data_IF_945380871974
#
_entry.id   IF_945380871974
#
_cell.length_a   1.000
_cell.length_b   1.000
_cell.length_c   1.000
_cell.angle_alpha   90.00
_cell.angle_beta   90.00
_cell.angle_gamma   90.00
#
_symmetry.space_group_name_H-M   'P 1'
#
loop_
_entity.id
_entity.type
_entity.pdbx_description
1 polymer ?
#
# COMPACT_ATOMS: atom_id res chain seq x y z
N UNK A 1 25.39 -33.40 -4.87
CA UNK A 1 24.02 -33.12 -4.45
C UNK A 1 24.19 -33.12 -2.78
N UNK A 2 23.54 -31.73 -2.59
CA UNK A 2 22.82 -31.59 -0.60
C UNK A 2 21.74 -30.84 -1.10
N UNK A 3 20.59 -31.88 -0.54
CA UNK A 3 19.24 -31.83 -0.73
C UNK A 3 19.05 -30.88 0.50
N UNK A 4 18.65 -29.79 0.29
CA UNK A 4 18.12 -28.32 1.22
C UNK A 4 16.77 -29.50 1.50
N UNK A 5 16.51 -29.39 3.21
CA UNK A 5 15.16 -29.58 4.27
C UNK A 5 14.72 -28.88 3.79
N UNK A 6 13.33 -28.81 3.25
CA UNK A 6 12.54 -27.39 3.75
C UNK A 6 12.13 -27.83 5.03
N UNK A 7 12.05 -27.19 5.63
CA UNK A 7 11.54 -26.70 6.95
C UNK A 7 10.30 -26.52 6.79
N UNK A 8 9.58 -27.39 6.93
CA UNK A 8 8.03 -27.39 6.82
C UNK A 8 7.42 -27.32 8.43
N UNK A 9 7.49 -26.45 8.39
CA UNK A 9 6.79 -26.07 9.70
C UNK A 9 5.14 -26.71 9.49
N UNK A 10 4.54 -27.05 10.59
CA UNK A 10 3.16 -27.86 10.55
C UNK A 10 2.12 -26.78 10.03
N UNK A 11 1.03 -27.38 9.46
CA UNK A 11 0.36 -26.55 8.43
C UNK A 11 -1.00 -26.01 9.80
N UNK A 12 -1.20 -24.76 9.41
CA UNK A 12 -1.79 -23.42 10.69
C UNK A 12 -3.08 -24.30 10.42
N UNK A 13 -3.86 -24.34 11.79
CA UNK A 13 -4.89 -24.82 11.82
C UNK A 13 -6.20 -23.28 11.32
N UNK A 14 -7.12 -23.58 11.23
CA UNK A 14 -8.17 -22.64 10.70
C UNK A 14 -7.94 -21.24 11.54
N UNK A 15 -8.27 -21.61 12.98
CA UNK A 15 -8.34 -20.49 13.97
C UNK A 15 -6.88 -19.66 14.16
N UNK A 16 -6.00 -20.21 13.76
CA UNK A 16 -4.79 -19.49 13.87
C UNK A 16 -4.13 -18.98 12.88
N UNK A 17 -5.08 -19.27 11.58
CA UNK A 17 -4.79 -18.88 10.06
C UNK A 17 -6.02 -17.20 10.77
N UNK A 18 -7.16 -17.52 10.33
CA UNK A 18 -7.97 -16.45 11.03
C UNK A 18 -7.37 -15.32 11.64
N UNK A 19 -6.78 -15.54 12.83
CA UNK A 19 -6.50 -14.83 14.04
C UNK A 19 -5.28 -14.06 13.43
N UNK A 20 -4.36 -14.71 12.57
CA UNK A 20 -3.15 -14.13 11.88
C UNK A 20 -3.84 -12.47 11.02
N UNK A 21 -4.65 -12.99 9.99
CA UNK A 21 -5.42 -12.53 9.14
C UNK A 21 -6.13 -10.85 10.00
N UNK A 22 -6.50 -11.53 11.24
CA UNK A 22 -7.23 -10.73 11.91
C UNK A 22 -6.01 -9.24 12.54
N UNK A 23 -4.86 -9.93 12.73
CA UNK A 23 -4.21 -9.28 13.22
C UNK A 23 -3.31 -7.92 12.39
N UNK A 24 -3.72 -8.30 11.02
CA UNK A 24 -2.96 -7.24 10.00
C UNK A 24 -4.26 -6.49 10.25
N UNK A 25 -5.41 -6.72 10.00
CA UNK A 25 -6.61 -6.09 10.04
C UNK A 25 -6.51 -4.84 10.96
N UNK A 26 -6.18 -5.62 12.42
CA UNK A 26 -5.92 -4.72 13.85
C UNK A 26 -4.92 -3.69 13.30
N UNK A 27 -3.76 -4.06 13.40
CA UNK A 27 -2.60 -3.06 12.98
C UNK A 27 -2.80 -1.92 11.79
N UNK A 28 -3.98 -2.59 10.69
CA UNK A 28 -4.30 -1.40 9.71
C UNK A 28 -5.40 -0.45 10.46
N UNK A 29 -5.99 -1.00 11.09
CA UNK A 29 -7.48 -0.07 11.79
C UNK A 29 -6.38 0.87 12.99
N UNK A 30 -5.34 0.41 13.84
CA UNK A 30 -5.00 1.32 14.69
C UNK A 30 -4.24 2.23 13.83
N UNK A 31 -3.50 1.91 12.38
CA UNK A 31 -2.72 2.96 11.81
C UNK A 31 -3.61 4.09 11.29
N UNK A 32 -4.69 3.72 10.56
CA UNK A 32 -5.89 4.38 9.84
C UNK A 32 -6.47 5.08 10.71
N UNK A 33 -6.89 4.76 12.27
CA UNK A 33 -6.89 5.95 13.25
C UNK A 33 -5.98 7.00 13.62
N UNK A 34 -4.68 6.39 13.67
CA UNK A 34 -3.28 7.37 13.16
C UNK A 34 -3.35 8.42 12.68
N UNK A 35 -3.81 7.73 11.07
CA UNK A 35 -3.51 8.65 9.71
C UNK A 35 -4.87 9.62 9.99
N UNK A 36 -6.10 8.88 10.28
CA UNK A 36 -7.21 10.50 10.51
C UNK A 36 -6.80 11.44 11.28
N UNK A 37 -5.67 11.76 12.50
CA UNK A 37 -5.61 12.79 13.60
C UNK A 37 -4.83 13.81 12.53
N UNK A 38 -4.13 13.59 11.10
CA UNK A 38 -2.70 14.33 10.95
C UNK A 38 -3.96 15.19 10.09
N UNK A 39 -3.19 16.00 10.03
CA UNK A 39 -3.11 17.71 9.44
C UNK A 39 -3.24 17.40 7.79
N UNK A 40 -3.35 18.73 6.83
CA UNK A 40 -2.74 18.52 5.74
C UNK A 40 -1.69 18.46 5.69
N UNK A 41 -0.56 19.33 5.81
CA UNK A 41 0.43 19.63 6.06
C UNK A 41 1.52 18.07 6.07
N UNK A 42 1.32 17.98 7.60
CA UNK A 42 1.65 16.27 7.76
C UNK A 42 1.60 15.06 6.56
N UNK A 43 0.34 14.70 6.08
CA UNK A 43 -0.44 14.26 5.01
C UNK A 43 0.65 14.82 3.64
N UNK A 44 1.02 15.71 3.77
CA UNK A 44 1.90 16.60 2.45
C UNK A 44 3.39 15.56 2.40
N UNK A 45 3.76 16.08 3.51
CA UNK A 45 5.39 16.08 3.54
C UNK A 45 5.58 14.18 3.45
N UNK A 46 4.14 13.20 4.28
CA UNK A 46 4.22 11.80 4.45
C UNK A 46 4.22 11.37 2.52
N UNK A 47 3.57 11.53 1.85
CA UNK A 47 3.19 11.69 0.32
C UNK A 47 4.12 12.14 -0.04
N UNK A 48 4.78 13.49 -0.02
CA UNK A 48 6.43 13.55 -0.64
C UNK A 48 7.58 12.53 -0.72
N UNK A 49 7.74 12.09 0.64
CA UNK A 49 9.11 11.46 1.01
C UNK A 49 8.54 10.04 0.52
N UNK A 50 7.73 9.86 0.47
CA UNK A 50 7.19 8.77 -0.15
C UNK A 50 7.33 8.21 -1.68
N UNK A 51 6.72 9.29 -1.79
CA UNK A 51 7.34 9.75 -3.69
C UNK A 51 8.34 9.72 -3.98
N UNK A 52 9.22 10.66 -3.22
CA UNK A 52 11.02 10.93 -3.35
C UNK A 52 11.39 9.00 -3.37
N UNK A 53 11.08 8.09 -2.51
CA UNK A 53 11.95 7.10 -2.11
C UNK A 53 11.24 6.36 -3.25
N UNK A 54 9.96 5.87 -3.55
CA UNK A 54 9.32 5.70 -4.56
C UNK A 54 10.67 5.83 -5.94
N UNK A 55 10.72 7.38 -6.38
CA UNK A 55 11.55 7.15 -7.17
C UNK A 55 12.89 7.04 -7.35
N UNK A 56 13.73 6.84 -5.97
CA UNK A 56 15.04 6.32 -5.77
C UNK A 56 15.24 5.05 -6.05
N UNK A 57 13.89 4.12 -6.38
CA UNK A 57 14.00 3.00 -6.40
C UNK A 57 13.75 2.56 -7.42
N UNK A 58 12.81 3.43 -8.26
CA UNK A 58 12.29 2.90 -9.41
C UNK A 58 12.86 2.25 -10.15
N UNK A 59 14.18 1.90 -10.36
CA UNK A 59 14.81 0.85 -11.05
C UNK A 59 15.29 -0.55 -10.73
N UNK A 60 15.80 -0.13 -9.15
CA UNK A 60 15.65 -1.85 -8.43
C UNK A 60 14.26 -2.00 -8.57
N UNK A 61 13.25 -1.79 -8.16
CA UNK A 61 12.13 -2.42 -8.34
C UNK A 61 11.29 -2.68 -9.76
N UNK A 62 12.07 -2.13 -10.54
CA UNK A 62 11.73 -3.31 -12.15
C UNK A 62 12.86 -4.08 -12.36
N UNK A 63 13.99 -4.15 -11.53
CA UNK A 63 14.58 -5.21 -11.50
C UNK A 63 13.99 -6.42 -10.94
N UNK A 64 13.62 -6.22 -9.46
CA UNK A 64 13.53 -7.14 -8.79
C UNK A 64 11.77 -8.01 -9.49
N UNK A 65 11.00 -6.96 -10.42
CA UNK A 65 10.06 -7.41 -10.35
C UNK A 65 9.99 -8.24 -12.03
N UNK A 66 11.17 -7.79 -12.89
CA UNK A 66 11.32 -8.72 -13.50
C UNK A 66 12.33 -10.09 -13.47
N UNK A 67 12.66 -9.87 -12.31
CA UNK A 67 13.44 -11.57 -12.08
C UNK A 67 12.22 -12.30 -11.47
N UNK A 68 11.50 -11.96 -10.25
CA UNK A 68 10.21 -12.40 -9.76
C UNK A 68 9.21 -12.59 -10.53
N UNK A 69 8.80 -12.13 -11.88
CA UNK A 69 7.87 -12.63 -12.36
C UNK A 69 7.99 -12.94 -13.88
N UNK A 70 9.13 -12.49 -14.20
CA UNK A 70 9.68 -12.83 -15.85
C UNK A 70 8.39 -12.26 -16.60
N UNK A 71 8.39 -11.37 -16.93
CA UNK A 71 7.18 -10.69 -17.28
C UNK A 71 7.37 -8.99 -17.80
N UNK A 72 7.51 -8.86 -19.30
CA UNK A 72 7.35 -7.69 -19.36
C UNK A 72 9.12 -7.14 -20.11
N UNK A 73 9.37 -5.58 -20.33
CA UNK A 73 10.30 -4.82 -20.16
C UNK A 73 10.54 -4.27 -19.68
N UNK A 74 12.43 -4.06 -18.80
CA UNK A 74 12.73 -3.54 -17.80
C UNK A 74 12.57 -1.91 -18.16
N UNK A 75 12.81 -1.12 -18.95
CA UNK A 75 12.38 0.03 -19.29
C UNK A 75 11.15 0.49 -18.85
N UNK A 76 10.18 -0.08 -19.59
CA UNK A 76 9.13 0.13 -19.58
C UNK A 76 8.32 0.18 -18.12
N UNK A 77 9.00 -0.89 -17.05
CA UNK A 77 8.58 -0.96 -15.67
C UNK A 77 9.33 0.00 -15.18
N UNK A 78 10.17 0.52 -15.14
CA UNK A 78 10.97 2.08 -14.56
C UNK A 78 9.55 3.11 -15.13
N UNK A 79 9.64 3.06 -16.12
CA UNK A 79 9.11 4.47 -16.74
C UNK A 79 7.49 4.10 -16.02
N UNK A 80 6.43 3.08 -15.85
CA UNK A 80 5.77 2.86 -14.72
C UNK A 80 5.82 3.29 -13.76
N UNK A 81 6.76 3.18 -13.18
CA UNK A 81 7.45 3.25 -11.52
C UNK A 81 7.76 5.01 -11.30
N UNK A 82 7.60 5.35 -12.46
CA UNK A 82 7.96 7.12 -11.93
C UNK A 82 6.08 7.90 -12.48
N UNK A 83 5.40 6.95 -13.60
CA UNK A 83 4.28 7.42 -13.55
C UNK A 83 3.13 7.27 -12.24
N UNK A 84 4.15 5.92 -11.63
CA UNK A 84 3.42 5.70 -9.94
C UNK A 84 3.82 6.60 -8.57
N UNK A 85 4.82 7.05 -9.31
CA UNK A 85 5.50 8.43 -8.17
C UNK A 85 5.57 9.47 -8.62
N UNK A 86 6.15 10.38 -9.62
CA UNK A 86 5.89 11.44 -9.80
C UNK A 86 5.23 12.33 -10.38
N UNK A 87 4.76 11.69 -11.36
CA UNK A 87 3.41 11.93 -12.01
C UNK A 87 1.98 12.27 -11.06
N UNK A 88 1.95 11.16 -10.50
CA UNK A 88 0.89 10.71 -9.40
C UNK A 88 1.17 12.13 -8.44
N UNK A 89 2.33 12.44 -7.54
CA UNK A 89 2.61 13.45 -7.21
C UNK A 89 2.64 14.81 -7.43
N UNK A 90 2.37 15.14 -8.81
CA UNK A 90 2.48 16.69 -9.48
C UNK A 90 0.58 17.10 -9.54
N UNK A 91 0.03 15.14 -9.88
CA UNK A 91 -1.61 15.51 -9.99
C UNK A 91 -2.30 15.74 -8.50
N UNK A 92 -1.59 15.20 -7.40
CA UNK A 92 -1.67 15.47 -5.91
C UNK A 92 -2.02 16.74 -5.12
N UNK A 93 -0.44 17.01 -5.57
CA UNK A 93 0.32 17.53 -4.61
C UNK A 93 -1.13 18.96 -4.03
N UNK A 94 -1.31 19.36 -4.73
CA UNK A 94 -2.60 20.64 -4.62
C UNK A 94 -3.91 20.49 -4.51
N UNK A 95 -4.20 19.05 -4.50
CA UNK A 95 -5.22 18.81 -3.71
C UNK A 95 -5.55 18.67 -2.69
N UNK A 96 -6.27 19.16 -1.56
CA UNK A 96 -6.64 18.60 -0.31
C UNK A 96 -7.92 17.69 -0.10
N UNK A 97 -7.28 16.96 1.20
CA UNK A 97 -7.78 15.37 1.68
C UNK A 97 -7.92 15.69 3.17
N UNK A 98 -7.77 16.62 3.70
CA UNK A 98 -7.90 16.97 5.07
C UNK A 98 -8.89 18.19 5.55
N UNK A 99 -10.37 17.86 6.22
CA UNK A 99 -11.24 18.89 6.69
C UNK A 99 -12.11 19.37 5.59
N UNK A 100 -12.40 20.64 5.64
CA UNK A 100 -12.99 20.91 4.24
C UNK A 100 -12.66 21.24 3.14
N UNK A 101 -12.57 20.86 2.10
CA UNK A 101 -12.13 20.66 1.06
C UNK A 101 -12.55 21.61 -0.16
N UNK A 102 -13.77 22.04 0.11
CA UNK A 102 -14.76 22.88 -0.79
C UNK A 102 -15.64 23.33 -0.33
N UNK A 103 -16.57 24.61 -0.83
CA UNK A 103 -17.64 25.11 -0.18
C UNK A 103 -18.00 25.76 -1.16
N UNK A 104 -19.83 25.80 -1.64
CA UNK A 104 -20.80 26.62 -2.19
C UNK A 104 -21.17 27.51 -1.09
N UNK A 105 -20.93 28.36 -1.82
CA UNK A 105 -21.50 29.73 -0.77
C UNK A 105 -22.84 30.05 -0.85
N UNK A 106 -23.13 30.07 -2.12
CA UNK A 106 -24.64 30.56 -2.84
C UNK A 106 -25.72 29.27 -2.04
N UNK A 107 -25.26 28.23 -2.04
CA UNK A 107 -26.26 26.43 -1.42
C UNK A 107 -25.90 26.66 0.41
N UNK A 108 -24.60 27.47 0.96
CA UNK A 108 -24.78 27.40 2.11
C UNK A 108 -24.30 25.94 2.50
N UNK A 109 -23.14 25.40 1.23
CA UNK A 109 -22.61 24.11 1.71
C UNK A 109 -21.46 23.96 2.30
N UNK A 110 -20.36 23.05 2.73
CA UNK A 110 -19.41 22.69 3.08
C UNK A 110 -19.20 20.99 2.64
N UNK A 111 -17.80 20.99 1.73
CA UNK A 111 -17.92 19.48 1.46
C UNK A 111 -16.55 19.16 2.29
N UNK A 112 -16.27 18.27 3.26
CA UNK A 112 -15.77 18.04 4.23
C UNK A 112 -14.82 16.35 3.57
N UNK A 113 -13.51 16.09 3.40
CA UNK A 113 -13.22 15.06 3.45
C UNK A 113 -12.96 14.38 4.65
N UNK A 114 -13.21 12.86 4.18
CA UNK A 114 -13.21 11.92 5.05
C UNK A 114 -12.94 10.69 4.69
N UNK A 115 -11.89 9.79 5.42
CA UNK A 115 -11.27 8.62 4.90
C UNK A 115 -12.16 7.52 5.11
N UNK A 116 -11.95 6.54 4.08
CA UNK A 116 -12.77 5.35 4.28
C UNK A 116 -12.56 4.37 5.26
N UNK A 117 -11.54 4.25 5.90
CA UNK A 117 -10.00 3.41 6.67
C UNK A 117 -9.39 2.57 6.27
N UNK A 118 -9.95 1.07 6.57
CA UNK A 118 -8.79 0.27 6.05
C UNK A 118 -9.01 -0.07 4.42
N UNK A 119 -8.15 -0.26 3.26
CA UNK A 119 -8.51 -0.51 1.90
C UNK A 119 -7.44 -1.68 2.27
N UNK A 120 -8.35 -2.65 0.82
CA UNK A 120 -7.98 -3.97 0.48
C UNK A 120 -7.72 -3.61 -0.55
N UNK A 121 -6.49 -3.93 -0.97
CA UNK A 121 -5.77 -3.81 -2.75
C UNK A 121 -5.44 -5.58 -2.64
N UNK A 122 -6.15 -5.96 -4.09
CA UNK A 122 -5.33 -6.90 -4.73
C UNK A 122 -4.17 -6.12 -6.16
N UNK A 123 -3.36 -6.43 -6.35
CA UNK A 123 -1.92 -6.37 -7.06
C UNK A 123 -1.72 -7.53 -8.15
N UNK A 124 -1.70 -7.11 -9.42
CA UNK A 124 -1.57 -7.77 -10.26
C UNK A 124 -0.05 -7.58 -10.68
N UNK A 125 0.35 -9.50 -11.64
CA UNK A 125 1.31 -9.78 -11.79
C UNK A 125 2.24 -8.88 -12.72
N UNK A 126 1.24 -8.49 -13.70
CA UNK A 126 1.63 -7.64 -14.75
C UNK A 126 2.32 -5.97 -14.28
N UNK A 127 1.72 -5.45 -13.11
CA UNK A 127 2.14 -4.12 -12.88
C UNK A 127 2.15 -4.34 -11.30
N UNK A 128 3.55 -4.93 -11.13
CA UNK A 128 3.17 -5.51 -9.40
C UNK A 128 3.47 -4.17 -8.17
N UNK A 129 4.93 -3.63 -8.48
CA UNK A 129 5.44 -2.50 -8.24
C UNK A 129 4.95 -1.35 -8.47
N UNK A 130 4.43 -0.91 -9.64
CA UNK A 130 4.17 0.67 -9.77
C UNK A 130 2.23 0.51 -9.17
N UNK A 131 1.70 -0.66 -8.95
CA UNK A 131 0.40 -0.58 -8.51
C UNK A 131 0.56 -0.57 -6.97
N UNK A 132 1.58 -0.91 -5.99
CA UNK A 132 2.11 -0.62 -4.69
C UNK A 132 2.56 0.66 -4.92
N UNK A 133 3.23 1.24 -5.31
CA UNK A 133 3.53 2.27 -5.21
C UNK A 133 2.60 3.17 -5.17
N UNK A 134 1.97 3.20 -6.23
CA UNK A 134 0.33 3.89 -6.70
C UNK A 134 -0.56 3.91 -5.50
N UNK A 135 -0.94 2.71 -5.46
CA UNK A 135 -2.03 2.49 -4.05
C UNK A 135 -1.80 3.09 -3.00
N UNK A 136 0.13 2.99 -2.42
CA UNK A 136 0.26 3.17 -1.44
C UNK A 136 0.51 4.83 -0.88
N UNK A 137 0.69 5.64 -1.73
CA UNK A 137 0.68 6.77 -2.01
C UNK A 137 -0.39 7.94 -2.30
N UNK A 138 -1.59 7.12 -2.58
CA UNK A 138 -3.10 7.43 -2.85
C UNK A 138 -3.79 7.68 -1.51
N UNK A 139 -3.24 5.89 -0.83
CA UNK A 139 -4.14 5.75 0.12
C UNK A 139 -3.35 7.02 1.38
N UNK A 140 -2.17 7.19 1.83
CA UNK A 140 -1.16 7.67 2.50
C UNK A 140 -1.83 9.33 1.67
N UNK A 141 -2.32 9.64 0.52
CA UNK A 141 -2.71 11.60 1.00
C UNK A 141 -3.99 11.25 0.81
N UNK A 142 -4.66 10.03 1.35
CA UNK A 142 -6.32 9.71 1.66
C UNK A 142 -6.72 9.73 3.60
N UNK A 143 -5.27 9.93 4.15
CA UNK A 143 -5.68 9.12 5.34
C UNK A 143 -5.96 8.00 5.37
N UNK A 144 -5.85 6.64 4.82
CA UNK A 144 -6.41 5.55 4.76
C UNK A 144 -5.04 4.33 5.07
N UNK A 145 -4.89 3.43 5.41
CA UNK A 145 -3.98 2.20 5.90
C UNK A 145 -4.05 1.33 4.44
N UNK A 146 -3.54 0.66 4.23
CA UNK A 146 -3.51 -0.44 3.35
C UNK A 146 -3.23 -1.82 3.09
N UNK A 147 -4.05 -2.68 3.03
CA UNK A 147 -3.77 -3.55 3.13
C UNK A 147 -3.23 -4.53 1.46
N UNK A 148 -2.12 -5.04 1.26
CA UNK A 148 -1.97 -5.42 -0.15
C UNK A 148 -2.27 -6.99 -0.26
N UNK A 149 -2.54 -7.61 -1.33
CA UNK A 149 -2.62 -8.76 -1.53
C UNK A 149 -2.00 -9.09 -3.00
N UNK A 150 -0.76 -9.24 -3.07
CA UNK A 150 -0.40 -9.49 -4.58
C UNK A 150 -0.44 -10.86 -5.01
N UNK A 151 -0.16 -11.38 -6.65
CA UNK A 151 -0.48 -11.83 -7.37
C UNK A 151 0.94 -13.19 -6.32
N UNK A 152 0.71 -14.24 -6.36
CA UNK A 152 1.40 -15.40 -5.83
C UNK A 152 3.44 -15.30 -6.36
N UNK A 153 3.12 -14.97 -7.82
CA UNK A 153 4.60 -14.63 -8.54
C UNK A 153 4.87 -13.26 -8.31
N UNK A 154 5.09 -12.43 -7.77
CA UNK A 154 5.15 -11.07 -7.61
C UNK A 154 5.01 -10.35 -5.92
N UNK A 155 5.08 -11.45 -5.09
CA UNK A 155 4.95 -11.33 -3.37
C UNK A 155 6.18 -10.53 -3.19
N UNK A 156 7.49 -11.10 -3.68
CA UNK A 156 8.47 -10.16 -3.41
C UNK A 156 8.94 -8.62 -3.42
N UNK A 157 8.38 -7.97 -4.81
CA UNK A 157 8.83 -7.21 -4.96
C UNK A 157 7.85 -6.63 -5.12
N UNK A 158 6.30 -6.64 -4.81
CA UNK A 158 5.37 -5.92 -3.97
C UNK A 158 5.87 -5.94 -2.71
N UNK A 159 5.90 -6.36 -1.95
CA UNK A 159 6.53 -6.41 -0.64
C UNK A 159 7.98 -4.83 -0.40
N UNK A 160 8.78 -5.71 -0.96
CA UNK A 160 9.96 -4.20 -0.72
C UNK A 160 9.35 -3.01 -1.90
N UNK A 161 9.04 -2.75 -2.18
CA UNK A 161 8.07 -1.80 -2.95
C UNK A 161 7.40 -1.14 -1.55
N UNK A 162 6.69 -1.66 -1.42
CA UNK A 162 5.78 -1.37 0.28
C UNK A 162 6.73 -0.52 1.61
N UNK A 163 7.45 -1.64 1.44
CA UNK A 163 8.49 -1.57 2.87
C UNK A 163 9.16 0.02 2.49
N UNK A 164 9.72 -0.18 1.54
CA UNK A 164 10.33 1.52 0.87
C UNK A 164 10.04 2.83 1.17
N UNK A 165 8.36 2.29 1.08
CA UNK A 165 7.42 3.40 0.99
C UNK A 165 7.51 3.68 2.29
N UNK A 166 6.62 2.54 3.31
CA UNK A 166 6.75 2.64 5.30
C UNK A 166 7.32 3.25 5.28
N UNK A 167 8.65 2.87 5.40
CA UNK A 167 10.25 3.38 6.04
C UNK A 167 10.14 4.70 5.79
N UNK A 168 10.34 4.97 4.45
CA UNK A 168 10.37 6.69 4.25
C UNK A 168 9.22 7.50 4.95
N UNK A 169 8.37 7.22 4.84
CA UNK A 169 7.10 7.66 5.42
C UNK A 169 6.65 7.56 6.49
N UNK A 170 7.31 6.97 7.36
CA UNK A 170 7.58 6.88 9.32
C UNK A 170 8.73 7.47 9.28
N UNK A 171 9.56 7.99 8.53
CA UNK A 171 10.61 8.87 9.34
C UNK A 171 9.73 10.38 9.43
N UNK A 172 8.93 10.66 8.62
CA UNK A 172 8.16 12.07 8.95
C UNK A 172 6.85 12.22 9.49
N UNK A 173 6.41 10.63 9.93
CA UNK A 173 5.09 10.34 10.67
C UNK A 173 4.48 9.66 10.02
N UNK A 174 4.75 9.05 9.07
CA UNK A 174 3.26 7.75 8.54
C UNK A 174 3.16 6.80 9.85
N UNK A 175 2.05 6.33 10.56
CA UNK A 175 2.00 5.62 10.95
C UNK A 175 2.71 4.12 10.76
N UNK A 176 3.43 2.94 12.37
CA UNK A 176 3.35 1.92 11.92
C UNK A 176 2.47 1.23 10.92
N UNK A 177 2.89 0.00 10.50
CA UNK A 177 1.88 -0.65 9.59
C UNK A 177 0.48 -0.26 8.89
N UNK A 178 1.26 1.35 8.40
CA UNK A 178 -0.41 1.90 7.67
C UNK A 178 0.26 1.16 6.24
N UNK A 179 1.07 0.38 5.62
CA UNK A 179 0.95 -0.58 4.61
C UNK A 179 1.28 -1.71 5.26
N UNK A 180 1.04 -2.66 4.69
CA UNK A 180 0.94 -4.30 4.99
C UNK A 180 0.81 -4.97 3.92
N UNK A 181 1.90 -5.58 3.41
CA UNK A 181 1.86 -7.17 2.43
C UNK A 181 1.46 -8.46 3.13
N UNK A 182 0.17 -9.21 2.49
CA UNK A 182 -0.07 -10.02 3.30
C UNK A 182 0.65 -11.20 2.19
N UNK A 183 1.97 -11.98 2.87
CA UNK A 183 2.64 -12.92 1.69
C UNK A 183 2.03 -14.17 1.25
N UNK A 184 0.98 -14.75 1.97
CA UNK A 184 0.12 -16.06 1.10
C UNK A 184 -0.76 -16.06 -0.12
N UNK A 185 -0.23 -16.32 -0.70
CA UNK A 185 -0.81 -16.52 -2.19
C UNK A 185 -2.26 -17.36 -2.39
N UNK A 186 -2.82 -17.65 -1.00
CA UNK A 186 -4.41 -18.65 -0.93
C UNK A 186 -5.05 -17.42 -1.59
N UNK A 187 -6.52 -17.99 -1.78
CA UNK A 187 -7.34 -17.39 -2.37
C UNK A 187 -8.34 -17.46 -1.26
N UNK A 188 -8.22 -18.08 -0.80
CA UNK A 188 -9.28 -17.98 0.70
C UNK A 188 -8.87 -16.59 1.58
N UNK A 189 -7.51 -16.06 1.52
CA UNK A 189 -7.44 -15.27 2.30
C UNK A 189 -7.80 -14.02 1.82
N UNK A 190 -8.08 -13.34 0.38
CA UNK A 190 -8.84 -12.67 -0.32
C UNK A 190 -10.52 -12.59 -0.15
N UNK A 191 -10.88 -13.88 0.22
CA UNK A 191 -12.50 -13.49 0.44
C UNK A 191 -12.64 -13.85 1.48
N UNK A 192 -11.85 -14.19 2.57
CA UNK A 192 -12.14 -13.87 4.34
C UNK A 192 -11.52 -12.13 4.18
N UNK A 193 -10.49 -11.70 3.69
CA UNK A 193 -10.81 -10.24 3.80
C UNK A 193 -11.95 -9.22 3.32
N UNK A 194 -11.89 -9.16 2.38
CA UNK A 194 -13.50 -9.05 1.54
C UNK A 194 -14.41 -8.76 2.49
N UNK A 195 -14.84 -10.40 3.41
CA UNK A 195 -15.79 -9.86 3.73
C UNK A 195 -15.65 -9.60 5.75
N UNK A 196 -14.44 -9.06 6.07
CA UNK A 196 -14.15 -9.07 7.29
C UNK A 196 -14.31 -7.52 7.43
N UNK A 197 -14.93 -7.23 8.71
CA UNK A 197 -15.53 -6.21 9.03
C UNK A 197 -15.07 -4.98 9.20
N UNK A 198 -13.61 -5.12 9.51
CA UNK A 198 -12.62 -4.61 9.64
C UNK A 198 -11.93 -3.68 8.37
N UNK A 199 -12.27 -4.04 7.33
CA UNK A 199 -11.90 -3.43 6.06
C UNK A 199 -13.13 -3.19 5.07
N UNK A 200 -12.68 -1.76 4.59
CA UNK A 200 -13.48 -0.57 3.90
C UNK A 200 -13.47 -0.87 2.61
#
# INVERSE_FOLDING_TARGET
MATAVKDQAAPETEVEWAARLDGFVERAREAATALRKLDQEAVDRIVWAMTVAGLENAVELAELAMEETMFGVLEDKVLKNYIATEFLYDYLRDKKSVGVIDEDRERALQYVAEPIGVVLALLPITNPTSTTLFKSIVCAKTRNALIMRPSPRAVGCCKRAAEVLQEAGECVGLPANALQVIPDPSLEVSQYLFHHPGVD
#
